data_IF_993322769849
#
_entry.id   IF_993322769849
#
_cell.length_a   1.000
_cell.length_b   1.000
_cell.length_c   1.000
_cell.angle_alpha   90.00
_cell.angle_beta   90.00
_cell.angle_gamma   90.00
#
_symmetry.space_group_name_H-M   'P 1'
#
loop_
_entity.id
_entity.type
_entity.pdbx_description
1 polymer ?
#
# COMPACT_ATOMS: atom_id res chain seq x y z
N UNK A 1 -0.89 -16.94 -8.56
CA UNK A 1 0.30 -16.84 -7.86
C UNK A 1 0.38 -15.39 -7.04
N UNK A 2 1.24 -15.22 -5.63
CA UNK A 2 1.15 -13.62 -4.94
C UNK A 2 2.63 -13.25 -4.44
N UNK A 3 3.65 -12.43 -4.48
CA UNK A 3 4.85 -12.54 -4.24
C UNK A 3 4.79 -11.45 -2.94
N UNK A 4 4.82 -11.43 -2.16
CA UNK A 4 4.80 -10.20 -0.85
C UNK A 4 6.26 -10.29 -0.45
N UNK A 5 6.29 -8.61 -0.69
CA UNK A 5 7.90 -8.74 0.27
C UNK A 5 7.36 -6.88 0.40
N UNK A 6 7.74 -7.24 1.87
CA UNK A 6 6.80 -7.01 2.86
C UNK A 6 8.46 -5.67 3.39
N UNK A 7 9.88 -6.25 2.93
CA UNK A 7 10.80 -5.45 3.76
C UNK A 7 11.87 -4.75 2.90
N UNK A 8 11.51 -4.48 1.39
CA UNK A 8 12.65 -4.14 0.78
C UNK A 8 11.87 -2.89 0.02
N UNK A 9 13.17 -1.91 0.02
CA UNK A 9 12.82 -0.49 -0.85
C UNK A 9 12.92 -0.63 -2.40
N UNK A 10 13.56 -1.74 -3.16
CA UNK A 10 13.90 -1.57 -4.90
C UNK A 10 13.41 -2.71 -5.34
N UNK A 11 12.70 -3.21 -6.32
CA UNK A 11 12.61 -4.88 -6.04
C UNK A 11 12.91 -4.27 -7.79
N UNK A 12 14.02 -5.26 -9.10
CA UNK A 12 14.15 -5.25 -10.03
C UNK A 12 13.66 -6.81 -10.86
N UNK A 13 12.86 -6.80 -11.61
CA UNK A 13 12.00 -7.83 -12.52
C UNK A 13 12.98 -7.94 -13.96
N UNK A 14 13.91 -8.66 -13.49
CA UNK A 14 14.77 -8.80 -14.70
C UNK A 14 14.08 -9.61 -16.14
N UNK A 15 14.96 -9.96 -16.95
CA UNK A 15 14.93 -10.35 -18.51
C UNK A 15 13.43 -11.14 -18.86
N UNK A 16 12.98 -12.02 -17.37
CA UNK A 16 11.78 -12.99 -17.87
C UNK A 16 10.58 -12.67 -17.84
N UNK A 17 9.87 -12.92 -18.09
CA UNK A 17 8.28 -12.43 -18.23
C UNK A 17 7.69 -13.13 -16.83
N UNK A 18 7.07 -12.00 -15.97
CA UNK A 18 6.87 -12.43 -14.69
C UNK A 18 5.29 -12.94 -14.82
N UNK A 19 4.86 -14.16 -14.24
CA UNK A 19 3.25 -14.15 -13.84
C UNK A 19 3.16 -14.32 -12.72
N UNK A 20 2.26 -13.78 -12.34
CA UNK A 20 1.77 -13.40 -10.97
C UNK A 20 1.62 -11.88 -10.27
N UNK A 21 1.17 -11.83 -9.48
CA UNK A 21 0.48 -10.71 -8.02
C UNK A 21 2.35 -10.44 -7.61
N UNK A 22 2.59 -8.83 -7.67
CA UNK A 22 3.49 -8.34 -6.42
C UNK A 22 2.93 -7.46 -5.97
N UNK A 23 2.73 -7.91 -4.93
CA UNK A 23 2.67 -6.80 -3.22
C UNK A 23 3.78 -6.66 -2.62
N UNK A 24 4.38 -5.11 -3.26
CA UNK A 24 5.83 -4.36 -2.48
C UNK A 24 5.16 -3.05 -2.44
N UNK A 25 4.26 -2.95 -1.26
CA UNK A 25 3.63 -1.51 -1.26
C UNK A 25 4.80 -0.69 -0.59
N UNK A 26 5.86 -0.83 -0.14
CA UNK A 26 6.91 0.17 0.68
C UNK A 26 8.36 0.20 -0.85
N UNK A 27 7.91 -0.81 -1.87
CA UNK A 27 9.20 -0.66 -2.94
C UNK A 27 8.81 0.16 -4.09
N UNK A 28 10.09 0.72 -4.49
CA UNK A 28 10.04 0.82 -6.11
C UNK A 28 10.20 -0.20 -6.86
N UNK A 29 8.89 -0.51 -7.65
CA UNK A 29 9.21 -1.72 -8.32
C UNK A 29 9.93 -1.15 -10.08
N UNK A 30 11.18 -1.93 -10.58
CA UNK A 30 11.36 -1.57 -11.66
C UNK A 30 11.38 -2.98 -12.69
N UNK A 31 10.78 -2.61 -13.87
CA UNK A 31 10.84 -3.85 -14.31
C UNK A 31 11.87 -3.16 -15.85
N UNK A 32 12.74 -4.29 -16.13
CA UNK A 32 13.94 -4.17 -17.28
C UNK A 32 13.85 -5.02 -17.81
N UNK A 33 13.01 -6.07 -17.81
CA UNK A 33 12.78 -7.37 -18.87
C UNK A 33 11.36 -8.24 -18.72
N UNK A 34 11.03 -8.77 -19.57
CA UNK A 34 9.93 -9.25 -19.84
C UNK A 34 8.61 -8.43 -19.67
N UNK A 35 7.24 -9.27 -19.52
CA UNK A 35 5.77 -8.61 -19.34
C UNK A 35 5.54 -8.87 -18.33
N UNK A 36 5.10 -8.19 -17.43
CA UNK A 36 4.42 -8.93 -16.14
C UNK A 36 2.81 -8.96 -16.29
N UNK A 37 2.55 -10.61 -16.30
CA UNK A 37 1.25 -10.74 -16.59
C UNK A 37 0.23 -11.01 -14.99
N UNK A 38 -0.01 -10.02 -14.42
CA UNK A 38 -1.29 -9.68 -13.27
C UNK A 38 -0.64 -8.54 -12.55
N UNK A 39 -1.06 -8.63 -11.38
CA UNK A 39 -1.18 -6.87 -10.73
C UNK A 39 0.35 -6.78 -9.95
N UNK A 40 0.37 -5.40 -9.89
CA UNK A 40 1.57 -4.85 -9.28
C UNK A 40 1.24 -3.78 -8.28
N UNK A 41 1.09 -4.24 -6.91
CA UNK A 41 0.95 -3.20 -5.86
C UNK A 41 2.43 -2.54 -5.32
N UNK A 42 2.57 -1.36 -5.69
CA UNK A 42 4.14 -1.26 -5.34
C UNK A 42 4.10 0.67 -4.42
N UNK A 43 5.07 1.19 -4.26
CA UNK A 43 5.07 2.44 -3.88
C UNK A 43 5.44 3.26 -5.04
N UNK A 44 6.02 2.99 -5.90
CA UNK A 44 6.27 3.45 -7.58
C UNK A 44 6.51 2.06 -8.20
N UNK A 45 6.19 2.74 -9.43
CA UNK A 45 6.57 1.67 -11.00
C UNK A 45 7.29 2.30 -11.88
N UNK A 46 8.43 2.02 -12.36
CA UNK A 46 9.42 2.45 -13.50
C UNK A 46 9.51 0.99 -14.55
N UNK A 47 9.12 1.30 -15.58
CA UNK A 47 9.00 0.51 -16.66
C UNK A 47 9.96 0.68 -17.98
N UNK A 48 11.03 0.64 -17.80
CA UNK A 48 11.93 0.81 -19.16
C UNK A 48 11.92 -0.34 -20.06
N UNK A 49 12.56 0.10 -21.65
CA UNK A 49 12.33 -0.65 -22.55
C UNK A 49 10.77 -0.34 -23.21
N UNK A 50 10.04 -0.19 -22.86
CA UNK A 50 8.45 -0.46 -23.70
C UNK A 50 7.96 -1.78 -23.18
N UNK A 51 8.55 -2.31 -21.98
CA UNK A 51 7.18 -3.26 -21.31
C UNK A 51 6.10 -3.22 -20.97
N UNK A 52 5.21 -4.20 -20.91
CA UNK A 52 3.59 -4.05 -21.15
C UNK A 52 3.29 -4.84 -19.64
N UNK A 53 2.19 -4.25 -18.94
CA UNK A 53 1.46 -4.49 -18.09
C UNK A 53 0.18 -5.12 -18.27
N UNK A 54 0.17 -6.28 -18.56
CA UNK A 54 -0.94 -7.32 -18.74
C UNK A 54 -1.48 -7.49 -17.04
N UNK A 55 -2.69 -6.32 -16.99
CA UNK A 55 -3.21 -6.43 -15.71
C UNK A 55 -4.33 -6.71 -16.17
N UNK A 56 -5.07 -8.08 -15.61
CA UNK A 56 -6.31 -8.28 -15.87
C UNK A 56 -7.36 -7.39 -15.46
N UNK A 57 -8.05 -7.00 -16.23
CA UNK A 57 -9.44 -5.85 -16.09
C UNK A 57 -10.13 -6.40 -14.97
N UNK A 58 -10.09 -5.68 -13.85
CA UNK A 58 -10.95 -5.81 -12.26
C UNK A 58 -10.22 -5.25 -11.51
N UNK A 59 -8.89 -5.11 -11.10
CA UNK A 59 -8.48 -5.20 -9.84
C UNK A 59 -7.36 -3.90 -9.94
N UNK A 60 -8.03 -1.80 -9.68
CA UNK A 60 -6.94 -1.45 -9.24
C UNK A 60 -6.96 -1.24 -8.27
N UNK A 61 -5.40 -1.07 -7.71
CA UNK A 61 -5.38 -0.61 -6.14
C UNK A 61 -5.30 1.01 -6.21
N UNK A 62 -6.46 1.53 -5.06
CA UNK A 62 -6.74 2.58 -5.24
C UNK A 62 -6.26 3.45 -3.89
N UNK A 63 -4.90 2.53 -3.09
CA UNK A 63 -4.25 2.88 -2.14
C UNK A 63 -5.10 3.03 -0.88
N UNK A 64 -4.46 3.74 0.30
CA UNK A 64 -4.94 3.42 1.69
C UNK A 64 -6.04 4.50 1.63
N UNK A 65 -6.98 4.74 1.90
CA UNK A 65 -7.93 5.30 1.89
C UNK A 65 -8.13 6.09 3.48
N UNK A 66 -8.16 7.92 3.35
CA UNK A 66 -8.11 8.27 4.72
C UNK A 66 -9.30 7.09 5.91
N UNK A 67 -8.58 6.08 6.95
CA UNK A 67 -9.34 5.87 7.55
C UNK A 67 -9.75 6.69 8.69
N UNK A 68 -11.34 7.20 9.15
CA UNK A 68 -11.64 7.96 10.41
C UNK A 68 -10.74 7.75 11.22
N UNK A 69 -10.45 9.19 11.92
CA UNK A 69 -10.09 8.82 13.20
C UNK A 69 -10.26 7.71 14.41
N UNK A 70 -9.43 7.24 15.22
CA UNK A 70 -10.52 6.35 16.35
C UNK A 70 -10.90 6.46 16.61
N UNK A 71 -12.13 6.28 17.14
CA UNK A 71 -13.08 6.34 18.20
C UNK A 71 -12.56 6.75 19.62
N UNK A 72 -11.41 6.13 19.51
CA UNK A 72 -10.41 6.22 21.29
C UNK A 72 -9.92 7.47 21.29
N UNK A 73 -10.15 8.45 20.33
CA UNK A 73 -9.53 9.97 20.37
C UNK A 73 -10.52 10.34 21.08
N UNK A 74 -11.98 10.48 20.18
CA UNK A 74 -12.69 10.81 20.55
C UNK A 74 -13.29 10.47 22.16
N UNK A 75 -13.57 9.49 22.44
CA UNK A 75 -13.35 8.74 24.05
C UNK A 75 -12.31 9.19 24.96
N UNK A 76 -10.96 9.56 24.09
CA UNK A 76 -9.91 10.25 25.30
C UNK A 76 -10.39 11.38 25.73
N UNK A 77 -10.88 12.05 24.49
CA UNK A 77 -11.38 13.71 24.89
C UNK A 77 -12.67 13.80 25.65
N UNK A 78 -13.67 12.65 25.61
CA UNK A 78 -14.59 12.67 26.37
C UNK A 78 -14.52 12.57 27.53
N UNK A 79 -13.40 11.78 27.61
CA UNK A 79 -13.25 11.09 29.23
C UNK A 79 -12.04 12.18 30.12
N UNK A 80 -11.11 12.93 29.38
CA UNK A 80 -10.64 14.29 29.94
C UNK A 80 -11.42 15.43 29.91
N UNK A 81 -12.43 15.74 29.45
CA UNK A 81 -13.46 16.99 29.20
C UNK A 81 -14.23 16.33 31.00
N UNK A 82 -14.61 14.68 30.98
CA UNK A 82 -15.39 14.81 31.98
C UNK A 82 -14.50 14.84 33.47
N UNK A 83 -13.49 14.33 33.53
CA UNK A 83 -12.16 14.65 34.18
C UNK A 83 -12.12 15.81 34.87
N UNK A 84 -12.04 16.99 33.72
CA UNK A 84 -11.87 18.28 33.81
C UNK A 84 -12.71 18.71 34.65
N UNK A 85 -14.71 18.45 34.09
CA UNK A 85 -15.19 19.07 34.74
C UNK A 85 -15.45 18.15 36.42
N UNK A 86 -14.99 17.55 36.30
CA UNK A 86 -15.15 17.09 37.91
C UNK A 86 -14.40 17.89 39.16
N UNK A 87 -12.94 18.21 38.35
CA UNK A 87 -11.71 18.72 38.92
C UNK A 87 -12.46 20.43 39.59
N UNK A 88 -12.91 21.17 38.89
CA UNK A 88 -13.91 22.54 38.78
C UNK A 88 -14.53 22.28 39.54
N UNK A 89 -15.88 21.13 40.17
CA UNK A 89 -16.83 20.85 41.33
C UNK A 89 -16.75 20.37 42.38
N UNK A 90 -15.29 20.10 42.47
CA UNK A 90 -14.72 19.54 44.17
C UNK A 90 -13.92 20.76 44.56
#
# INVERSE_FOLDING_TARGET
MLWNFQQISTLTIGQRDFNGSILAPGASVIVDGGNVNGHVIANSLLVNNGKELHMGSGITFNGVTPVPEPASLAALAVGAAALLRRRRRG
#
